data_IF_701302917080
#
_entry.id   IF_701302917080
#
_cell.length_a   1.000
_cell.length_b   1.000
_cell.length_c   1.000
_cell.angle_alpha   90.00
_cell.angle_beta   90.00
_cell.angle_gamma   90.00
#
_symmetry.space_group_name_H-M   'P 1'
#
loop_
_entity.id
_entity.type
_entity.pdbx_description
1 polymer ?
#
# COMPACT_ATOMS: atom_id res chain seq x y z
N UNK A 1 -20.60 -0.25 -14.74
CA UNK A 1 -20.60 -2.01 -14.07
C UNK A 1 -19.62 -1.84 -13.49
N UNK A 2 -20.18 -2.51 -12.43
CA UNK A 2 -19.00 -3.56 -11.39
C UNK A 2 -18.87 -4.63 -11.70
N UNK A 3 -18.04 -5.45 -11.95
CA UNK A 3 -17.92 -7.13 -11.60
C UNK A 3 -17.23 -7.72 -10.80
N UNK A 4 -17.72 -8.41 -9.68
CA UNK A 4 -16.49 -9.07 -8.96
C UNK A 4 -17.23 -10.95 -8.89
N UNK A 5 -15.73 -11.53 -8.99
CA UNK A 5 -15.77 -12.82 -8.91
C UNK A 5 -16.38 -13.56 -7.30
N UNK A 6 -16.36 -12.58 -6.63
CA UNK A 6 -16.46 -13.06 -5.20
C UNK A 6 -18.12 -12.90 -4.57
N UNK A 7 -18.68 -13.72 -3.76
CA UNK A 7 -20.23 -12.63 -2.80
C UNK A 7 -19.43 -11.66 -2.36
N UNK A 8 -20.33 -10.24 -2.66
CA UNK A 8 -20.02 -9.23 -2.18
C UNK A 8 -21.13 -8.87 -0.79
N UNK A 9 -20.23 -8.17 0.87
CA UNK A 9 -19.11 -8.07 0.38
C UNK A 9 -18.25 -9.31 0.79
N UNK A 10 -16.91 -9.08 0.15
CA UNK A 10 -15.89 -10.02 0.15
C UNK A 10 -14.98 -9.68 1.63
N UNK A 11 -14.30 -10.47 2.62
CA UNK A 11 -13.12 -10.36 3.22
C UNK A 11 -12.07 -10.39 2.59
N UNK A 12 -11.03 -9.72 1.96
CA UNK A 12 -10.19 -9.80 1.51
C UNK A 12 -8.85 -10.28 2.56
N UNK A 13 -8.12 -11.34 2.61
CA UNK A 13 -7.17 -12.41 3.07
C UNK A 13 -6.06 -11.29 3.71
N UNK A 14 -5.57 -10.75 2.26
CA UNK A 14 -4.27 -9.61 2.55
C UNK A 14 -4.54 -8.55 2.44
N UNK A 15 -4.25 -8.12 3.88
CA UNK A 15 -4.68 -6.66 4.30
C UNK A 15 -4.16 -6.31 5.44
N UNK A 16 -3.64 -5.34 5.89
CA UNK A 16 -3.30 -4.75 7.27
C UNK A 16 -3.95 -3.28 7.48
N UNK A 17 -5.18 -3.22 6.68
CA UNK A 17 -6.35 -2.51 7.09
C UNK A 17 -6.00 -1.22 6.88
N UNK A 18 -4.70 -1.05 7.30
CA UNK A 18 -4.25 0.67 7.38
C UNK A 18 -5.43 1.08 6.33
N UNK A 19 -5.58 2.75 6.91
CA UNK A 19 -5.75 3.67 5.50
C UNK A 19 -4.87 5.17 6.05
N UNK A 20 -4.20 5.44 5.80
CA UNK A 20 -3.53 6.80 6.19
C UNK A 20 -4.45 7.78 5.59
N UNK A 21 -4.59 9.08 6.59
CA UNK A 21 -5.18 10.21 6.53
C UNK A 21 -5.53 10.89 4.87
N UNK A 22 -4.77 10.63 3.91
CA UNK A 22 -5.37 11.10 2.66
C UNK A 22 -6.09 10.38 2.15
N UNK A 23 -5.79 8.84 2.49
CA UNK A 23 -7.20 7.83 2.26
C UNK A 23 -8.27 8.33 2.09
N UNK A 24 -8.67 8.45 3.83
CA UNK A 24 -10.10 9.07 4.92
C UNK A 24 -10.20 10.66 3.94
N UNK A 25 -9.55 11.50 3.59
CA UNK A 25 -9.87 12.19 2.83
C UNK A 25 -10.86 12.18 1.44
N UNK A 26 -10.53 11.29 0.92
CA UNK A 26 -11.04 10.25 -0.48
C UNK A 26 -12.09 9.83 0.14
N UNK A 27 -12.33 8.94 1.42
CA UNK A 27 -13.43 8.64 2.01
C UNK A 27 -14.62 9.24 2.18
N UNK A 28 -14.51 10.86 2.84
CA UNK A 28 -15.08 11.77 2.87
C UNK A 28 -15.32 12.20 1.58
N UNK A 29 -14.75 12.11 0.32
CA UNK A 29 -15.62 13.01 -0.41
C UNK A 29 -16.53 12.12 -1.13
N UNK A 30 -15.95 11.07 -1.15
CA UNK A 30 -17.51 9.78 -1.21
C UNK A 30 -18.16 9.74 -0.75
N UNK A 31 -18.56 10.37 0.76
CA UNK A 31 -19.20 9.94 1.96
C UNK A 31 -19.44 9.11 2.28
N UNK A 32 -18.46 8.33 2.95
CA UNK A 32 -18.31 6.93 3.56
C UNK A 32 -17.30 7.46 5.17
N UNK A 33 -16.60 8.53 4.86
CA UNK A 33 -15.07 8.65 5.53
C UNK A 33 -16.09 9.07 7.09
N UNK A 34 -17.23 9.60 7.23
CA UNK A 34 -18.04 9.28 8.77
C UNK A 34 -18.33 7.70 9.50
N UNK A 35 -18.89 7.06 8.44
CA UNK A 35 -19.05 5.15 9.09
C UNK A 35 -17.72 4.67 8.87
N UNK A 36 -16.78 4.59 8.11
CA UNK A 36 -15.46 4.44 8.69
C UNK A 36 -15.16 4.86 10.26
N UNK A 37 -14.86 5.78 10.54
CA UNK A 37 -14.86 6.25 11.94
C UNK A 37 -15.68 5.47 12.41
N UNK A 38 -16.42 5.43 12.35
CA UNK A 38 -17.55 4.71 13.28
C UNK A 38 -17.48 3.10 13.37
N UNK A 39 -16.39 2.58 12.67
CA UNK A 39 -16.54 0.89 12.90
C UNK A 39 -14.57 0.52 13.40
N UNK A 40 -13.89 1.69 13.15
CA UNK A 40 -12.62 1.17 13.65
C UNK A 40 -12.41 2.76 14.46
N UNK A 41 -11.32 2.18 16.09
CA UNK A 41 -10.94 3.24 16.55
C UNK A 41 -9.96 4.10 15.89
N UNK A 42 -9.55 5.21 16.13
CA UNK A 42 -8.65 6.29 15.77
C UNK A 42 -7.60 5.70 16.21
N UNK A 43 -6.27 5.81 15.48
CA UNK A 43 -4.51 6.05 15.71
C UNK A 43 -3.93 7.49 15.54
N UNK A 44 -3.41 7.22 16.93
CA UNK A 44 -3.26 8.76 16.72
C UNK A 44 -1.58 8.49 16.72
N UNK A 45 -1.17 7.62 17.38
CA UNK A 45 0.04 7.23 17.76
C UNK A 45 0.42 6.03 16.66
N UNK A 46 1.63 6.02 15.86
CA UNK A 46 2.48 4.80 15.48
C UNK A 46 3.48 4.85 15.66
N UNK A 47 4.06 3.65 16.58
CA UNK A 47 5.56 3.44 17.05
C UNK A 47 6.47 2.46 16.20
N UNK A 48 7.12 3.56 15.64
CA UNK A 48 8.41 2.37 14.83
C UNK A 48 9.38 2.26 15.59
N UNK A 49 9.85 1.22 15.67
CA UNK A 49 11.04 0.05 16.61
C UNK A 49 12.24 -0.53 15.31
N UNK A 50 13.17 0.03 15.57
CA UNK A 50 14.26 -0.68 15.01
C UNK A 50 15.22 -1.09 16.07
N UNK A 51 15.50 -2.58 16.46
CA UNK A 51 15.83 -2.76 18.10
C UNK A 51 15.18 -2.98 18.54
N UNK A 52 16.48 -1.86 19.48
CA UNK A 52 16.10 -1.20 20.91
C UNK A 52 15.75 0.47 20.85
N UNK A 53 15.76 0.81 19.75
CA UNK A 53 15.54 2.69 19.25
C UNK A 53 14.28 2.45 18.68
N UNK A 54 13.40 3.10 19.27
CA UNK A 54 12.16 3.89 18.64
C UNK A 54 11.55 4.80 18.86
N UNK A 55 10.68 5.23 18.29
CA UNK A 55 10.17 6.59 17.76
C UNK A 55 8.69 6.40 17.75
N UNK A 56 7.86 7.40 18.34
CA UNK A 56 6.54 7.62 18.25
C UNK A 56 6.17 8.63 17.32
N UNK A 57 5.50 8.32 16.41
CA UNK A 57 5.05 9.28 15.72
C UNK A 57 3.03 9.93 15.56
N UNK A 58 3.15 10.92 16.09
CA UNK A 58 2.26 11.53 16.56
C UNK A 58 1.57 12.02 14.98
N UNK A 59 0.13 12.05 15.40
CA UNK A 59 -1.17 12.25 14.51
C UNK A 59 -2.12 13.68 15.34
N UNK A 60 -2.30 14.81 14.40
CA UNK A 60 -3.09 15.39 15.63
C UNK A 60 -4.46 14.82 14.99
N UNK A 61 -5.31 15.11 16.16
CA UNK A 61 -6.78 14.21 16.87
C UNK A 61 -7.38 14.08 15.15
N UNK A 62 -7.79 15.34 14.28
CA UNK A 62 -8.24 15.24 12.97
C UNK A 62 -7.84 14.45 11.63
N UNK A 63 -6.72 14.36 12.02
CA UNK A 63 -5.79 13.18 11.28
C UNK A 63 -4.89 11.59 11.40
N UNK A 64 -6.09 11.69 12.46
CA UNK A 64 -5.82 10.11 12.92
C UNK A 64 -5.70 8.89 11.44
N UNK A 65 -5.10 7.96 11.76
CA UNK A 65 -5.62 6.87 11.16
C UNK A 65 -6.41 5.87 11.46
N UNK A 66 -6.81 4.89 10.52
CA UNK A 66 -7.93 4.08 10.95
C UNK A 66 -7.61 2.92 10.12
N UNK A 67 -7.83 1.50 10.83
CA UNK A 67 -7.55 0.09 10.35
C UNK A 67 -9.13 -0.76 10.62
N UNK A 68 -10.05 -0.34 9.71
CA UNK A 68 -11.26 -1.12 9.45
C UNK A 68 -11.26 -2.36 8.73
N UNK A 69 -11.36 -3.21 9.46
CA UNK A 69 -11.89 -4.76 8.10
C UNK A 69 -11.85 -4.35 7.04
N UNK A 70 -11.27 -5.46 6.12
CA UNK A 70 -11.96 -5.24 4.26
C UNK A 70 -12.99 -5.36 4.22
N UNK A 71 -13.86 -6.14 4.74
CA UNK A 71 -15.24 -6.75 4.98
C UNK A 71 -16.07 -5.16 5.06
N UNK A 72 -16.09 -4.49 6.04
CA UNK A 72 -16.92 -3.44 6.17
C UNK A 72 -16.33 -2.16 5.50
N UNK A 73 -15.49 -2.04 5.38
CA UNK A 73 -14.79 -0.91 4.28
C UNK A 73 -15.24 -1.17 2.73
N UNK A 74 -14.87 -2.54 2.06
CA UNK A 74 -15.37 -2.80 0.97
C UNK A 74 -17.12 -2.63 0.97
N UNK A 75 -17.92 -3.33 1.93
CA UNK A 75 -18.90 -2.79 1.82
C UNK A 75 -19.71 -1.41 2.04
N UNK A 76 -19.19 -1.19 2.70
CA UNK A 76 -19.55 0.67 3.09
C UNK A 76 -19.05 1.62 1.60
N UNK A 77 -17.92 1.04 0.83
CA UNK A 77 -17.65 1.52 -0.47
C UNK A 77 -18.75 0.49 -1.64
N UNK A 78 -19.17 -0.12 -1.33
CA UNK A 78 -20.08 -0.99 -2.23
C UNK A 78 -21.59 0.02 -2.51
N UNK A 79 -22.36 0.24 -1.37
CA UNK A 79 -22.94 0.11 -0.68
C UNK A 79 -23.08 2.10 -1.46
N UNK A 80 -22.11 2.91 -1.31
CA UNK A 80 -22.04 4.06 -1.95
C UNK A 80 -22.18 4.21 -3.56
N UNK A 81 -20.87 3.06 -3.97
CA UNK A 81 -21.11 3.24 -5.42
C UNK A 81 -22.35 2.66 -6.06
N UNK A 82 -23.33 2.22 -5.06
CA UNK A 82 -24.42 1.70 -6.01
C UNK A 82 -25.49 2.49 -5.56
N UNK A 83 -25.41 3.43 -4.25
CA UNK A 83 -25.91 4.78 -4.30
C UNK A 83 -25.48 5.80 -5.45
N UNK A 84 -24.44 5.75 -5.82
CA UNK A 84 -24.14 6.67 -6.82
C UNK A 84 -24.71 6.13 -8.54
N UNK A 85 -25.46 5.03 -8.40
CA UNK A 85 -25.95 4.28 -9.47
C UNK A 85 -24.89 3.53 -10.47
N UNK A 86 -24.01 3.22 -9.76
CA UNK A 86 -23.44 1.74 -10.34
C UNK A 86 -23.75 -0.04 -9.92
N UNK A 87 -24.48 -0.32 -11.44
CA UNK A 87 -24.75 -1.76 -11.37
C UNK A 87 -23.51 -2.77 -10.76
N UNK A 88 -23.55 -3.26 -9.79
CA UNK A 88 -22.69 -4.09 -9.34
C UNK A 88 -23.51 -5.68 -9.52
N UNK A 89 -22.63 -6.47 -10.05
CA UNK A 89 -22.78 -7.95 -10.67
C UNK A 89 -21.51 -8.67 -9.57
N UNK A 90 -22.27 -9.34 -8.33
CA UNK A 90 -21.13 -10.18 -8.06
C UNK A 90 -21.32 -11.36 -8.23
N UNK A 91 -20.18 -12.56 -7.87
CA UNK A 91 -20.08 -13.75 -8.27
C UNK A 91 -20.29 -14.18 -9.61
N UNK A 92 -19.60 -12.40 -10.72
CA UNK A 92 -19.19 -12.66 -11.92
C UNK A 92 -17.92 -12.45 -12.18
N UNK A 93 -17.16 -13.60 -12.55
CA UNK A 93 -16.00 -14.21 -13.11
C UNK A 93 -15.66 -13.65 -14.48
N UNK A 94 -14.84 -12.12 -14.59
CA UNK A 94 -14.29 -11.88 -16.14
C UNK A 94 -13.49 -13.14 -16.41
N UNK A 95 -13.99 -13.76 -17.54
CA UNK A 95 -12.91 -14.90 -18.31
C UNK A 95 -11.68 -14.40 -19.36
N UNK A 96 -12.74 -13.24 -20.00
CA UNK A 96 -11.13 -12.54 -21.45
C UNK A 96 -12.14 -10.87 -21.28
N UNK A 97 -10.82 -10.57 -21.78
CA UNK A 97 -11.30 -9.32 -22.72
C UNK A 97 -11.39 -9.65 -23.84
N UNK A 98 -12.96 -8.45 -24.41
CA UNK A 98 -12.87 -8.38 -25.84
C UNK A 98 -12.50 -7.49 -26.65
N UNK A 99 -11.98 -7.65 -27.86
CA UNK A 99 -10.87 -6.75 -28.64
C UNK A 99 -11.94 -6.18 -29.99
N UNK A 100 -11.74 -5.27 -30.60
CA UNK A 100 -11.58 -4.70 -31.62
C UNK A 100 -10.58 -4.32 -32.61
N UNK A 101 -9.58 -5.40 -33.46
CA UNK A 101 -8.28 -4.91 -33.44
C UNK A 101 -7.65 -4.89 -32.17
N UNK A 102 -6.65 -3.37 -32.04
CA UNK A 102 -6.10 -3.91 -30.66
C UNK A 102 -6.39 -2.71 -29.77
N UNK A 103 -7.79 -3.02 -29.37
CA UNK A 103 -8.58 -1.95 -28.82
C UNK A 103 -9.43 -2.84 -27.97
N UNK A 104 -9.48 -2.84 -26.81
CA UNK A 104 -10.40 -3.53 -25.86
C UNK A 104 -11.49 -2.20 -25.70
N UNK A 105 -12.65 -3.68 -26.09
CA UNK A 105 -14.05 -3.16 -26.18
C UNK A 105 -15.06 -3.93 -25.34
N UNK A 106 -14.70 -4.40 -24.13
CA UNK A 106 -15.51 -5.53 -23.01
C UNK A 106 -14.73 -6.07 -22.55
N UNK A 107 -15.78 -7.42 -21.78
CA UNK A 107 -15.18 -8.54 -21.47
C UNK A 107 -16.48 -9.61 -21.70
N UNK A 108 -15.83 -10.74 -21.13
CA UNK A 108 -16.46 -12.16 -20.99
C UNK A 108 -16.58 -12.03 -20.00
N UNK A 109 -17.46 -12.76 -19.29
CA UNK A 109 -17.24 -12.89 -17.94
C UNK A 109 -18.55 -14.29 -17.94
N UNK A 110 -18.60 -15.23 -16.84
CA UNK A 110 -19.06 -15.93 -16.45
C UNK A 110 -19.45 -15.97 -14.92
N UNK A 111 -21.22 -16.27 -15.02
CA UNK A 111 -21.81 -15.48 -13.31
C UNK A 111 -22.14 -17.21 -12.56
N UNK A 112 -22.70 -16.95 -11.25
CA UNK A 112 -22.92 -18.20 -10.68
C UNK A 112 -22.92 -19.64 -11.10
N UNK A 113 -24.03 -19.62 -12.07
CA UNK A 113 -24.52 -20.67 -12.69
C UNK A 113 -23.24 -21.11 -14.25
N UNK A 114 -22.47 -20.33 -13.80
CA UNK A 114 -21.40 -21.11 -14.80
C UNK A 114 -21.94 -20.32 -16.65
N UNK A 115 -23.15 -19.52 -16.92
CA UNK A 115 -23.60 -18.70 -18.17
C UNK A 115 -22.54 -17.92 -18.29
N UNK A 116 -21.98 -17.79 -19.80
CA UNK A 116 -21.67 -16.77 -20.22
C UNK A 116 -21.97 -15.70 -20.32
N UNK A 117 -21.67 -14.15 -20.40
CA UNK A 117 -22.37 -13.19 -20.48
C UNK A 117 -21.06 -12.08 -21.06
N UNK A 118 -21.58 -11.49 -22.25
CA UNK A 118 -20.62 -10.59 -22.55
C UNK A 118 -21.24 -8.84 -22.44
N UNK A 119 -20.36 -7.94 -21.55
CA UNK A 119 -20.37 -6.66 -21.41
C UNK A 119 -19.41 -5.96 -22.13
N UNK A 120 -20.00 -5.05 -23.47
CA UNK A 120 -19.38 -4.24 -24.08
C UNK A 120 -19.17 -2.89 -23.46
N UNK A 121 -18.25 -2.11 -23.15
CA UNK A 121 -17.26 -1.18 -22.85
C UNK A 121 -16.61 -0.25 -23.70
N UNK A 122 -16.82 1.25 -23.49
CA UNK A 122 -15.55 1.53 -24.54
C UNK A 122 -14.18 2.03 -23.23
N UNK A 123 -14.32 1.87 -22.20
CA UNK A 123 -13.46 1.42 -21.11
C UNK A 123 -13.16 0.52 -20.24
N UNK A 124 -12.56 -0.56 -20.11
CA UNK A 124 -12.18 -1.22 -18.73
C UNK A 124 -11.31 -1.10 -17.90
N UNK A 125 -11.62 -0.78 -17.27
CA UNK A 125 -10.70 -0.96 -15.65
C UNK A 125 -10.53 -2.06 -15.25
N UNK A 126 -8.90 -2.52 -15.10
CA UNK A 126 -8.68 -3.74 -14.06
C UNK A 126 -8.90 -2.94 -12.58
N UNK A 127 -9.08 -3.65 -11.39
CA UNK A 127 -9.02 -3.22 -10.50
C UNK A 127 -8.74 -4.70 -9.35
N UNK A 128 -8.62 -5.75 -10.25
CA UNK A 128 -8.86 -6.87 -9.58
C UNK A 128 -7.37 -7.25 -9.25
N UNK A 129 -6.71 -6.91 -8.53
CA UNK A 129 -5.56 -7.12 -7.81
C UNK A 129 -4.62 -7.38 -8.13
N UNK A 130 -3.26 -7.57 -7.46
CA UNK A 130 -2.03 -8.02 -7.96
C UNK A 130 -1.99 -9.67 -8.96
N UNK A 131 -3.23 -10.15 -8.98
CA UNK A 131 -3.15 -11.33 -9.63
C UNK A 131 -4.26 -11.52 -11.03
N UNK A 132 -3.82 -9.97 -11.36
CA UNK A 132 -4.96 -9.45 -12.47
C UNK A 132 -5.39 -10.07 -13.51
N UNK A 133 -6.25 -10.39 -14.03
CA UNK A 133 -6.97 -10.91 -15.02
C UNK A 133 -6.77 -10.40 -16.33
N UNK A 134 -7.39 -8.71 -15.77
CA UNK A 134 -7.15 -7.79 -16.90
C UNK A 134 -5.90 -7.31 -17.54
N UNK A 135 -4.61 -7.57 -16.70
CA UNK A 135 -3.64 -7.31 -16.99
C UNK A 135 -2.75 -8.13 -17.40
N UNK A 136 -3.45 -9.57 -17.48
CA UNK A 136 -2.48 -10.72 -17.74
C UNK A 136 -3.24 -10.90 -19.67
N UNK A 137 -4.07 -10.75 -19.65
CA UNK A 137 -4.85 -10.08 -20.78
C UNK A 137 -4.52 -9.47 -21.89
N UNK A 138 -4.03 -8.33 -21.30
CA UNK A 138 -4.17 -7.01 -21.93
C UNK A 138 -2.03 -7.14 -21.99
N UNK A 139 -1.67 -8.86 -21.49
CA UNK A 139 -0.05 -8.84 -21.91
C UNK A 139 0.63 -7.53 -20.75
N UNK A 140 0.05 -6.58 -19.69
CA UNK A 140 0.77 -5.82 -19.30
C UNK A 140 1.81 -5.99 -18.89
N UNK A 141 3.10 -4.89 -19.26
CA UNK A 141 4.56 -5.36 -19.02
C UNK A 141 4.98 -5.07 -17.41
N UNK A 142 5.42 -5.99 -17.18
CA UNK A 142 5.64 -5.80 -15.35
C UNK A 142 7.35 -4.70 -15.40
N UNK A 143 7.57 -4.05 -14.79
CA UNK A 143 8.79 -3.00 -14.74
C UNK A 143 9.38 -2.88 -13.44
N UNK A 144 10.37 -2.79 -12.52
CA UNK A 144 10.80 -2.53 -11.37
C UNK A 144 10.07 -3.54 -10.18
N UNK A 145 10.24 -5.09 -10.48
CA UNK A 145 9.67 -6.17 -9.82
C UNK A 145 11.20 -6.76 -9.54
N UNK A 146 10.09 -7.35 -8.09
CA UNK A 146 11.15 -7.88 -7.10
C UNK A 146 10.38 -8.91 -6.65
N UNK A 147 11.14 -10.34 -6.29
CA UNK A 147 10.27 -11.34 -4.89
C UNK A 147 10.30 -10.88 -3.59
N UNK A 148 9.15 -10.82 -3.06
CA UNK A 148 9.51 -10.47 -1.20
C UNK A 148 10.28 -11.79 -0.78
N UNK A 149 11.61 -10.73 0.02
CA UNK A 149 12.75 -11.74 0.73
C UNK A 149 11.75 -11.80 1.96
N UNK A 150 10.64 -11.67 2.27
CA UNK A 150 10.09 -12.19 3.60
C UNK A 150 8.81 -12.82 3.43
N UNK A 151 8.14 -13.38 4.06
CA UNK A 151 6.85 -14.18 4.12
C UNK A 151 5.68 -12.78 5.31
N UNK A 152 4.46 -13.37 5.25
CA UNK A 152 3.69 -12.80 5.99
C UNK A 152 2.58 -13.60 6.67
N UNK A 153 2.41 -13.55 7.86
CA UNK A 153 1.43 -14.16 8.68
C UNK A 153 0.79 -13.27 9.51
N UNK A 154 -0.48 -13.35 9.90
CA UNK A 154 -1.38 -12.33 10.90
C UNK A 154 -2.23 -13.39 11.51
N UNK A 155 -2.49 -12.92 12.51
CA UNK A 155 -4.10 -13.23 12.92
C UNK A 155 -4.80 -12.15 13.71
N UNK A 156 -5.71 -12.43 14.35
CA UNK A 156 -6.84 -11.47 15.42
C UNK A 156 -6.86 -11.86 16.79
N UNK A 157 -6.51 -10.76 17.65
CA UNK A 157 -6.42 -11.27 18.97
C UNK A 157 -7.57 -10.17 19.51
N UNK A 158 -8.84 -10.30 20.91
CA UNK A 158 -8.84 -9.47 21.05
C UNK A 158 -8.14 -8.72 22.09
N UNK A 159 -7.97 -7.31 21.86
CA UNK A 159 -7.00 -6.88 22.37
C UNK A 159 -7.55 -6.47 24.23
N UNK A 160 -6.33 -6.76 24.99
CA UNK A 160 -6.58 -6.92 26.36
C UNK A 160 -6.62 -5.80 27.04
N UNK A 161 -7.15 -6.14 28.26
CA UNK A 161 -7.42 -4.98 29.29
C UNK A 161 -6.99 -3.51 29.20
N UNK A 162 -5.42 -3.69 29.30
CA UNK A 162 -3.86 -2.92 29.84
C UNK A 162 -3.97 -2.22 27.99
N UNK A 163 -4.32 -2.68 26.95
CA UNK A 163 -3.59 -2.26 25.56
C UNK A 163 -3.99 -0.69 26.03
N UNK A 164 -5.44 -0.25 26.53
CA UNK A 164 -5.46 1.21 26.19
C UNK A 164 -5.51 1.92 27.62
N UNK A 165 -4.79 1.34 28.81
CA UNK A 165 -4.92 2.16 29.95
C UNK A 165 -3.34 2.10 30.50
N UNK A 166 -2.32 0.81 29.54
CA UNK A 166 -1.12 0.78 29.86
C UNK A 166 0.16 1.70 29.19
N UNK A 167 0.67 3.02 29.50
CA UNK A 167 1.43 3.73 29.35
C UNK A 167 2.72 3.10 28.41
N UNK A 168 2.95 1.70 28.63
CA UNK A 168 3.82 0.93 27.23
C UNK A 168 3.49 1.51 25.96
N UNK A 169 1.79 1.05 25.91
CA UNK A 169 1.25 0.88 24.47
C UNK A 169 0.30 2.23 24.27
N UNK A 170 1.07 3.24 24.51
CA UNK A 170 0.60 4.38 24.06
C UNK A 170 -0.03 4.74 22.31
N UNK A 171 0.24 3.35 21.54
CA UNK A 171 0.05 3.74 20.11
C UNK A 171 -0.95 2.81 19.48
N UNK A 172 -1.34 2.89 18.47
CA UNK A 172 -3.03 2.17 18.27
C UNK A 172 -1.90 1.37 16.82
N UNK A 173 -0.91 1.99 16.06
CA UNK A 173 0.02 0.73 15.24
C UNK A 173 0.96 0.79 15.81
N UNK A 174 1.42 -0.32 15.78
CA UNK A 174 3.54 -0.65 15.58
C UNK A 174 3.73 -1.72 14.59
N UNK A 175 4.90 -0.81 14.18
CA UNK A 175 5.97 -1.43 13.41
C UNK A 175 7.37 -1.68 13.71
N UNK A 176 7.86 -3.12 13.90
CA UNK A 176 9.35 -3.60 14.86
C UNK A 176 9.96 -4.01 13.47
N UNK A 177 10.99 -3.75 13.19
CA UNK A 177 12.03 -4.78 12.65
C UNK A 177 12.89 -5.00 14.21
N UNK A 178 12.95 -6.14 14.75
CA UNK A 178 13.41 -6.92 15.59
C UNK A 178 14.16 -8.25 15.53
N UNK A 179 15.52 -8.63 15.54
CA UNK A 179 16.09 -9.43 15.52
C UNK A 179 15.74 -9.96 13.85
N UNK A 180 15.85 -9.19 13.01
CA UNK A 180 15.44 -9.38 11.24
C UNK A 180 14.43 -10.00 11.25
N UNK A 181 13.35 -9.78 12.38
CA UNK A 181 11.85 -10.18 12.15
C UNK A 181 11.08 -8.75 11.81
N UNK A 182 9.77 -8.51 11.34
CA UNK A 182 9.08 -7.18 10.89
C UNK A 182 7.58 -8.18 11.71
N UNK A 183 7.50 -7.48 13.11
CA UNK A 183 6.20 -7.10 13.93
C UNK A 183 5.82 -6.50 13.47
N UNK A 184 4.31 -6.64 13.29
CA UNK A 184 3.09 -5.33 13.43
C UNK A 184 2.02 -5.50 14.05
N UNK A 185 1.13 -4.42 14.75
CA UNK A 185 0.00 -4.43 15.39
C UNK A 185 -0.66 -3.28 14.69
N UNK A 186 -1.61 -3.68 14.58
CA UNK A 186 -2.40 -2.48 14.42
C UNK A 186 -4.20 -2.89 15.09
N UNK A 187 -4.72 -1.58 15.80
CA UNK A 187 -6.10 -1.69 16.60
C UNK A 187 -6.92 -1.64 15.30
N UNK A 188 -7.84 -2.45 15.44
CA UNK A 188 -8.94 -2.56 14.06
C UNK A 188 -10.55 -2.69 15.23
N UNK A 189 -11.43 -2.85 14.07
CA UNK A 189 -12.73 -3.07 14.61
C UNK A 189 -13.24 -4.40 15.72
N UNK A 190 -14.51 -3.84 16.66
CA UNK A 190 -14.67 -5.26 17.29
C UNK A 190 -13.70 -5.56 18.56
N UNK A 191 -12.88 -4.21 19.07
CA UNK A 191 -12.19 -3.82 20.49
C UNK A 191 -10.53 -5.13 19.71
N UNK A 192 -10.29 -6.11 18.30
CA UNK A 192 -9.35 -6.49 17.82
C UNK A 192 -8.67 -6.01 18.11
N UNK A 193 -6.94 -6.50 17.48
CA UNK A 193 -5.99 -6.29 17.04
C UNK A 193 -5.52 -7.37 16.05
N UNK A 194 -4.85 -6.81 15.07
CA UNK A 194 -4.46 -7.60 14.12
C UNK A 194 -3.25 -7.96 14.22
N UNK A 195 -1.96 -8.73 14.67
CA UNK A 195 -1.07 -8.91 15.30
C UNK A 195 -0.02 -10.03 14.15
N UNK A 196 0.81 -9.62 13.90
CA UNK A 196 1.18 -10.20 12.30
C UNK A 196 3.35 -10.26 12.33
N UNK A 197 3.72 -11.11 11.80
CA UNK A 197 5.05 -11.17 11.75
C UNK A 197 5.42 -11.52 10.25
N UNK A 198 6.58 -10.49 9.80
CA UNK A 198 6.77 -10.79 8.46
C UNK A 198 8.67 -11.52 8.89
N UNK A 199 8.77 -12.69 8.65
CA UNK A 199 10.05 -13.42 8.87
C UNK A 199 10.59 -13.16 7.69
N UNK A 200 11.95 -13.54 7.45
CA UNK A 200 12.62 -14.03 6.65
C UNK A 200 12.12 -15.26 5.54
N UNK A 201 12.10 -14.83 4.08
CA UNK A 201 11.54 -16.33 3.68
C UNK A 201 11.74 -17.69 3.92
N UNK A 202 13.38 -17.95 4.03
CA UNK A 202 14.00 -19.24 4.19
C UNK A 202 13.14 -19.64 5.81
N UNK A 203 13.33 -18.37 6.78
CA UNK A 203 12.83 -19.09 7.91
C UNK A 203 11.04 -19.57 8.06
N UNK A 204 10.28 -18.68 7.33
CA UNK A 204 9.39 -19.03 6.90
C UNK A 204 8.39 -20.52 6.46
N UNK A 205 9.24 -20.66 5.57
CA UNK A 205 9.41 -21.96 5.12
C UNK A 205 9.06 -23.21 6.16
N UNK A 206 9.18 -23.13 7.18
CA UNK A 206 9.14 -24.25 8.42
C UNK A 206 8.07 -23.78 8.92
N UNK A 207 7.21 -22.44 8.24
CA UNK A 207 5.83 -22.50 9.26
C UNK A 207 4.72 -22.75 8.38
N UNK A 208 4.85 -23.39 7.34
CA UNK A 208 3.92 -24.24 6.73
C UNK A 208 3.47 -25.94 7.01
N UNK A 209 3.84 -26.01 7.89
CA UNK A 209 3.57 -27.03 9.10
C UNK A 209 2.78 -27.10 9.82
N UNK A 210 2.25 -25.65 10.36
CA UNK A 210 1.89 -25.18 11.71
C UNK A 210 1.65 -23.94 11.50
N UNK A 211 1.27 -23.10 10.86
CA UNK A 211 1.30 -21.84 11.19
C UNK A 211 0.58 -20.98 12.28
N UNK A 212 -0.56 -21.57 12.74
CA UNK A 212 -0.73 -20.91 13.73
C UNK A 212 0.47 -21.12 15.29
N UNK A 213 0.96 -22.71 15.64
CA UNK A 213 2.04 -22.82 16.23
C UNK A 213 3.12 -21.39 16.10
N UNK A 214 3.67 -21.53 14.97
CA UNK A 214 4.76 -21.08 14.43
C UNK A 214 4.50 -19.28 14.86
N UNK A 215 3.43 -18.65 14.37
CA UNK A 215 3.03 -17.37 14.58
C UNK A 215 2.93 -16.78 16.11
N UNK A 216 2.25 -17.54 17.02
CA UNK A 216 2.25 -17.34 18.21
C UNK A 216 3.86 -17.92 19.03
N UNK A 217 4.71 -18.83 18.44
CA UNK A 217 5.51 -18.56 19.11
C UNK A 217 6.83 -17.45 19.09
N UNK A 218 6.43 -17.02 17.44
CA UNK A 218 7.20 -16.02 17.32
C UNK A 218 7.17 -14.29 17.62
N UNK A 219 5.19 -14.00 17.79
CA UNK A 219 4.93 -13.36 18.56
C UNK A 219 5.33 -13.28 20.23
N UNK A 220 5.22 -14.09 20.85
CA UNK A 220 5.50 -14.67 22.32
C UNK A 220 6.85 -14.69 22.25
N UNK A 221 8.11 -14.49 21.62
CA UNK A 221 9.40 -14.21 21.51
C UNK A 221 9.09 -12.53 21.80
N UNK A 222 8.91 -11.97 21.75
CA UNK A 222 8.87 -10.25 21.29
C UNK A 222 8.45 -9.85 22.78
N UNK A 223 9.14 -8.62 23.48
CA UNK A 223 8.63 -8.14 24.47
C UNK A 223 7.02 -7.13 24.45
N UNK A 224 6.97 -6.91 23.15
CA UNK A 224 5.83 -5.91 23.18
C UNK A 224 4.56 -6.96 22.88
N UNK A 225 4.81 -7.60 21.79
CA UNK A 225 3.70 -8.59 21.39
C UNK A 225 3.27 -9.71 21.87
N UNK A 226 4.09 -10.11 23.02
CA UNK A 226 4.06 -11.31 23.70
C UNK A 226 3.28 -11.12 25.01
N UNK A 227 2.84 -9.92 25.63
CA UNK A 227 2.01 -9.94 26.57
C UNK A 227 1.12 -9.45 25.75
N UNK A 228 0.40 -9.25 24.70
CA UNK A 228 -0.62 -8.87 23.81
C UNK A 228 -1.34 -9.81 23.51
N UNK A 229 -0.76 -10.96 23.12
CA UNK A 229 -1.23 -12.42 22.82
C UNK A 229 -1.28 -13.55 24.18
N UNK A 230 -0.81 -13.03 25.09
CA UNK A 230 -0.74 -13.74 26.53
C UNK A 230 -1.02 -15.15 26.15
N UNK A 231 -0.22 -15.94 25.14
CA UNK A 231 -0.22 -17.34 25.00
C UNK A 231 -1.30 -17.64 24.09
N UNK A 232 -2.12 -17.12 23.88
CA UNK A 232 -3.41 -17.57 23.38
C UNK A 232 -3.50 -17.50 21.81
N UNK A 233 -4.11 -18.57 21.35
CA UNK A 233 -4.41 -18.37 19.70
C UNK A 233 -4.44 -17.32 19.27
N UNK A 234 -4.74 -17.19 18.49
CA UNK A 234 -5.62 -16.38 17.52
C UNK A 234 -7.56 -16.37 17.11
N UNK A 235 -7.95 -15.07 17.23
CA UNK A 235 -9.65 -15.40 17.01
C UNK A 235 -9.37 -16.11 15.18
N UNK A 236 -10.11 -17.35 15.31
CA UNK A 236 -10.12 -17.76 13.67
C UNK A 236 -8.31 -18.62 13.78
N UNK A 237 -8.11 -18.52 12.10
CA UNK A 237 -7.10 -19.12 12.26
C UNK A 237 -5.90 -18.06 11.50
N UNK A 238 -4.59 -18.32 11.73
CA UNK A 238 -3.44 -17.45 11.16
C UNK A 238 -3.96 -17.48 9.87
N UNK A 239 -3.61 -16.25 8.94
CA UNK A 239 -3.18 -15.84 7.70
C UNK A 239 -2.23 -15.81 7.06
N UNK A 240 -2.23 -15.57 5.77
CA UNK A 240 -0.32 -15.65 5.49
C UNK A 240 -0.07 -15.78 4.12
N UNK A 241 0.91 -15.30 3.41
CA UNK A 241 1.33 -15.58 2.35
C UNK A 241 3.34 -15.49 2.14
N UNK A 242 3.58 -16.73 1.45
CA UNK A 242 4.81 -17.14 0.94
C UNK A 242 5.05 -16.65 0.04
N UNK A 243 4.34 -16.11 -0.82
CA UNK A 243 4.94 -15.71 -2.58
C UNK A 243 5.02 -14.59 -2.57
N UNK A 244 5.19 -13.49 -2.86
CA UNK A 244 4.65 -11.98 -2.90
C UNK A 244 5.31 -11.47 -4.13
N UNK A 245 5.18 -10.84 -5.41
CA UNK A 245 5.92 -10.18 -5.81
C UNK A 245 5.46 -8.84 -6.04
N UNK A 246 6.15 -8.16 -6.00
CA UNK A 246 6.10 -6.28 -5.72
C UNK A 246 6.56 -5.79 -7.73
N UNK A 247 5.74 -4.87 -8.20
CA UNK A 247 5.53 -4.60 -9.40
C UNK A 247 5.04 -3.21 -9.75
N UNK A 248 5.34 -2.42 -10.49
CA UNK A 248 4.39 -1.61 -11.50
C UNK A 248 4.58 -2.56 -12.79
N UNK A 249 3.56 -2.14 -13.17
CA UNK A 249 2.62 -2.25 -14.80
C UNK A 249 2.16 -1.50 -15.27
N UNK A 250 2.79 -1.36 -16.76
CA UNK A 250 2.04 -0.46 -17.78
C UNK A 250 0.65 -0.96 -17.54
N UNK A 251 0.02 0.95 -17.29
CA UNK A 251 -1.69 0.68 -16.53
C UNK A 251 -2.49 1.70 -17.47
N UNK A 252 -2.06 1.45 -18.19
CA UNK A 252 -3.02 2.19 -19.45
C UNK A 252 -2.17 1.91 -21.12
N UNK A 253 -3.65 1.59 -22.06
CA UNK A 253 -3.84 1.34 -23.03
C UNK A 253 -5.35 1.79 -24.17
N UNK A 254 -4.94 1.06 -25.42
CA UNK A 254 -6.25 1.25 -26.07
C UNK A 254 -7.63 0.75 -25.57
N UNK A 255 -8.49 1.58 -24.96
CA UNK A 255 -9.35 0.80 -24.41
C UNK A 255 -9.35 -0.02 -22.73
N UNK A 256 -8.25 0.17 -22.02
CA UNK A 256 -7.92 0.12 -21.05
C UNK A 256 -7.30 0.33 -20.10
N UNK A 257 -7.29 0.07 -18.71
CA UNK A 257 -6.50 0.93 -17.77
C UNK A 257 -6.58 -0.09 -16.58
N UNK A 258 -5.25 -0.06 -15.36
CA UNK A 258 -5.77 -0.92 -14.72
C UNK A 258 -5.08 0.15 -13.24
N UNK A 259 -5.70 0.02 -11.81
CA UNK A 259 -5.71 0.68 -11.37
C UNK A 259 -5.89 -0.44 -9.66
N UNK A 260 -4.85 0.73 -8.14
CA UNK A 260 -4.32 -0.07 -7.37
C UNK A 260 -3.43 -1.56 -7.82
N UNK A 261 -3.80 -2.44 -7.23
CA UNK A 261 -2.32 -3.62 -6.96
C UNK A 261 -3.02 -4.18 -8.31
N UNK A 262 -3.50 -4.26 -9.43
CA UNK A 262 -3.73 -4.49 -10.48
C UNK A 262 -2.65 -3.86 -12.05
N UNK A 263 -2.55 -2.61 -11.38
CA UNK A 263 -1.50 -2.27 -11.93
C UNK A 263 0.12 -1.78 -11.48
N UNK A 264 -0.14 -1.75 -9.82
CA UNK A 264 1.25 -1.72 -9.00
C UNK A 264 0.67 -2.31 -7.45
N UNK A 265 1.86 -2.85 -7.18
CA UNK A 265 2.01 -3.87 -5.81
C UNK A 265 2.89 -3.51 -5.50
N UNK A 266 3.00 -2.83 -4.41
CA UNK A 266 4.50 -3.26 -3.22
C UNK A 266 4.33 -3.94 -2.06
N UNK A 267 5.59 -3.89 -1.46
CA UNK A 267 5.78 -4.06 0.12
C UNK A 267 4.92 -3.81 0.72
N UNK A 268 4.25 -4.50 2.02
CA UNK A 268 3.26 -3.86 2.88
C UNK A 268 3.07 -3.71 4.35
N UNK A 269 4.75 -3.77 4.51
CA UNK A 269 5.45 -3.01 5.42
C UNK A 269 5.00 -1.68 6.05
N UNK A 270 5.07 -0.94 5.00
CA UNK A 270 4.63 0.84 4.88
C UNK A 270 2.91 0.96 5.34
N UNK A 271 1.93 -0.54 5.08
CA UNK A 271 0.31 -0.49 5.34
C UNK A 271 -0.17 0.71 3.83
N UNK A 272 0.43 1.18 3.12
CA UNK A 272 0.12 2.41 2.52
C UNK A 272 -1.07 1.97 0.64
N UNK A 273 -1.19 0.24 1.25
CA UNK A 273 -1.71 0.05 -0.14
C UNK A 273 -3.23 0.63 -0.52
N UNK A 274 -3.87 0.30 0.72
CA UNK A 274 -5.62 1.37 0.57
C UNK A 274 -5.18 2.37 0.10
N UNK A 275 -4.75 3.44 0.96
CA UNK A 275 -4.80 4.85 0.41
C UNK A 275 -4.41 5.39 -0.84
N UNK A 276 -3.19 4.52 -1.43
CA UNK A 276 -2.48 4.60 -2.50
C UNK A 276 -3.58 4.29 -3.58
N UNK A 277 -4.89 2.93 -3.49
CA UNK A 277 -5.56 2.56 -4.27
C UNK A 277 -6.94 3.84 -3.95
N UNK A 278 -7.09 4.40 -3.61
CA UNK A 278 -8.08 5.55 -3.41
C UNK A 278 -7.43 6.67 -3.92
N UNK A 279 -6.26 7.10 -3.64
CA UNK A 279 -5.23 7.73 -4.77
C UNK A 279 -5.39 7.74 -5.98
N UNK A 280 -5.48 6.42 -6.13
CA UNK A 280 -5.23 6.19 -7.83
C UNK A 280 -6.74 6.31 -8.67
N UNK A 281 -7.87 5.66 -7.94
CA UNK A 281 -9.18 6.06 -8.11
C UNK A 281 -9.63 6.93 -7.88
N UNK A 282 -9.59 8.70 -7.44
CA UNK A 282 -9.78 9.43 -7.36
C UNK A 282 -9.00 10.41 -8.66
N UNK A 283 -7.83 10.07 -8.92
CA UNK A 283 -7.09 10.85 -9.78
C UNK A 283 -7.10 10.17 -11.44
N UNK A 284 -7.50 8.90 -11.45
CA UNK A 284 -8.26 7.73 -12.51
C UNK A 284 -9.60 8.65 -12.87
N UNK A 285 -10.49 8.42 -12.02
CA UNK A 285 -11.72 9.07 -12.38
C UNK A 285 -11.46 10.72 -13.19
N UNK A 286 -10.96 11.11 -12.86
CA UNK A 286 -10.47 12.76 -13.60
C UNK A 286 -9.61 12.38 -14.89
N UNK A 287 -9.09 11.68 -15.05
CA UNK A 287 -8.08 11.24 -16.18
C UNK A 287 -9.05 10.56 -17.36
N UNK A 288 -10.54 9.11 -16.69
CA UNK A 288 -11.37 8.96 -17.59
C UNK A 288 -12.29 10.14 -17.87
N UNK A 289 -12.34 11.04 -17.22
CA UNK A 289 -13.44 12.23 -17.59
C UNK A 289 -12.81 12.86 -18.93
N UNK A 290 -11.58 12.95 -19.19
CA UNK A 290 -11.05 13.35 -20.39
C UNK A 290 -11.86 12.96 -21.59
N UNK A 291 -11.97 12.06 -21.59
CA UNK A 291 -12.23 10.80 -22.34
C UNK A 291 -11.27 10.37 -23.40
N UNK A 292 -9.92 10.57 -23.49
CA UNK A 292 -8.99 10.16 -24.67
C UNK A 292 -8.00 8.89 -23.75
N UNK A 293 -7.61 8.39 -24.82
CA UNK A 293 -6.38 6.74 -24.38
C UNK A 293 -4.87 7.61 -23.98
N UNK A 294 -4.77 8.87 -24.67
CA UNK A 294 -3.76 10.22 -24.19
C UNK A 294 -3.92 10.19 -22.52
N UNK A 295 -5.07 10.95 -21.86
CA UNK A 295 -5.13 11.17 -20.52
C UNK A 295 -5.20 10.35 -19.86
N UNK A 296 -5.19 9.13 -20.34
CA UNK A 296 -5.00 7.62 -19.24
C UNK A 296 -3.40 7.35 -19.39
N UNK A 297 -2.85 7.40 -20.39
CA UNK A 297 -1.36 7.17 -20.66
C UNK A 297 -0.53 8.29 -19.74
N UNK A 298 -0.81 9.51 -19.63
CA UNK A 298 -0.24 10.51 -19.06
C UNK A 298 -0.92 9.90 -17.46
N UNK A 299 -1.88 10.03 -16.93
CA UNK A 299 -2.23 9.38 -15.58
C UNK A 299 -1.37 8.11 -15.33
N UNK A 300 -1.29 7.10 -16.09
CA UNK A 300 -0.50 6.13 -15.58
C UNK A 300 0.87 6.71 -15.18
N UNK A 301 1.00 7.53 -16.51
CA UNK A 301 3.06 8.16 -16.00
C UNK A 301 3.00 8.95 -14.62
N UNK A 302 2.34 9.72 -14.46
CA UNK A 302 1.95 10.41 -13.41
C UNK A 302 2.08 9.67 -11.98
N UNK A 303 1.24 8.46 -12.15
CA UNK A 303 1.18 7.33 -10.92
C UNK A 303 2.42 6.88 -10.36
N UNK A 304 3.03 6.93 -11.54
CA UNK A 304 4.34 6.19 -11.33
C UNK A 304 5.39 7.02 -10.64
N UNK A 305 5.27 8.19 -11.29
CA UNK A 305 6.07 9.26 -10.36
C UNK A 305 5.38 9.27 -9.27
N UNK A 306 4.58 9.39 -8.38
CA UNK A 306 4.04 9.40 -7.21
C UNK A 306 4.27 8.47 -6.31
N UNK A 307 4.25 7.48 -6.58
CA UNK A 307 3.93 6.04 -6.02
C UNK A 307 5.47 5.78 -5.84
N UNK A 308 6.88 5.49 -7.29
CA UNK A 308 7.62 5.03 -6.78
C UNK A 308 8.74 6.04 -5.84
N UNK A 309 8.80 6.78 -4.79
CA UNK A 309 9.03 6.80 -3.67
C UNK A 309 9.03 6.11 -2.73
N UNK A 310 7.53 5.90 -2.59
CA UNK A 310 6.79 5.32 -1.03
C UNK A 310 6.97 3.27 -1.93
N UNK A 311 7.16 2.91 -2.94
CA UNK A 311 7.64 1.58 -3.41
C UNK A 311 9.07 1.67 -3.28
N UNK A 312 9.85 2.56 -3.43
CA UNK A 312 11.58 2.42 -2.78
C UNK A 312 11.23 1.99 -1.36
N UNK A 313 10.74 3.08 -0.62
CA UNK A 313 10.72 2.97 1.06
C UNK A 313 10.27 1.43 1.64
N UNK A 314 9.12 1.15 0.61
CA UNK A 314 8.51 -0.24 0.91
C UNK A 314 9.94 -1.50 0.97
N UNK A 315 10.36 -1.15 -0.52
CA UNK A 315 11.62 -2.52 -0.83
C UNK A 315 12.42 -2.30 0.52
N UNK A 316 12.95 -1.01 0.76
CA UNK A 316 14.10 -0.55 1.61
C UNK A 316 13.82 -1.39 2.94
N UNK A 317 12.84 -1.06 3.56
CA UNK A 317 12.13 -1.35 4.79
C UNK A 317 12.28 -3.10 4.80
N UNK A 318 11.47 -3.78 4.08
CA UNK A 318 11.13 -5.06 3.76
C UNK A 318 12.57 -5.82 3.77
N UNK A 319 13.40 -5.31 3.16
CA UNK A 319 14.50 -5.94 2.70
C UNK A 319 15.23 -6.82 3.83
N UNK A 320 16.21 -7.74 3.47
CA UNK A 320 17.24 -8.67 4.52
C UNK A 320 18.48 -7.67 4.31
N UNK A 321 18.78 -7.54 5.93
CA UNK A 321 20.31 -7.33 5.59
C UNK A 321 20.30 -5.43 5.91
N UNK A 322 18.66 -4.99 6.49
CA UNK A 322 18.85 -3.82 6.38
C UNK A 322 19.55 -2.94 7.30
N UNK A 323 19.66 -1.80 6.98
CA UNK A 323 21.51 -1.59 7.78
C UNK A 323 20.76 -0.82 9.50
N UNK A 324 20.67 -1.75 9.86
CA UNK A 324 20.36 -1.89 11.08
C UNK A 324 20.68 -0.29 12.39
N UNK A 325 21.91 -0.51 12.34
CA UNK A 325 23.25 0.36 13.17
C UNK A 325 22.59 2.15 12.43
N UNK A 326 23.03 2.12 11.35
CA UNK A 326 21.90 3.83 10.82
C UNK A 326 20.82 4.14 10.83
N UNK A 327 19.99 2.52 11.02
CA UNK A 327 18.60 2.94 11.08
C UNK A 327 18.16 3.56 12.53
N UNK A 328 19.30 2.82 13.79
CA UNK A 328 19.20 3.05 14.86
C UNK A 328 19.84 4.37 15.25
N UNK A 329 20.87 4.88 14.69
CA UNK A 329 21.12 6.13 14.87
C UNK A 329 20.26 7.39 14.51
N UNK A 330 19.39 6.98 13.37
CA UNK A 330 18.41 8.29 12.89
C UNK A 330 17.02 7.83 13.70
N UNK A 331 17.27 6.82 14.15
CA UNK A 331 16.03 6.88 14.95
C UNK A 331 16.05 7.46 16.18
N UNK A 332 17.38 7.43 17.12
CA UNK A 332 17.33 7.66 18.36
C UNK A 332 17.39 9.46 18.20
N UNK A 333 18.00 9.85 16.84
CA UNK A 333 18.00 11.43 16.99
C UNK A 333 16.47 11.43 16.26
N UNK A 334 15.12 10.79 15.42
CA UNK A 334 14.30 11.52 15.66
C UNK A 334 13.44 11.60 17.01
N UNK A 335 13.61 10.59 17.72
CA UNK A 335 13.00 10.48 19.08
C UNK A 335 13.21 11.64 19.75
N UNK A 336 14.00 12.41 19.47
CA UNK A 336 14.38 13.57 20.74
C UNK A 336 14.39 14.89 19.47
N UNK A 337 14.02 14.64 17.99
CA UNK A 337 13.59 15.72 17.54
C UNK A 337 12.18 15.66 17.25
N UNK A 338 11.04 16.90 17.71
CA UNK A 338 9.70 16.75 17.25
C UNK A 338 9.68 17.15 15.75
N UNK A 339 10.55 18.10 14.85
CA UNK A 339 10.52 18.57 13.74
C UNK A 339 10.88 16.96 12.82
N UNK A 340 11.46 16.22 13.14
CA UNK A 340 12.23 15.00 12.21
C UNK A 340 10.24 14.07 12.28
N UNK A 341 9.83 14.11 13.94
CA UNK A 341 8.56 12.96 13.54
C UNK A 341 7.55 13.80 13.20
N UNK A 342 7.85 14.79 13.01
CA UNK A 342 6.37 16.11 12.11
C UNK A 342 6.68 15.51 10.85
N UNK A 343 8.18 15.44 10.60
CA UNK A 343 8.35 15.59 8.64
C UNK A 343 7.85 13.84 8.28
N UNK A 344 8.02 12.73 9.46
CA UNK A 344 7.89 11.23 9.15
C UNK A 344 6.25 11.10 8.93
N UNK A 345 5.73 12.23 10.03
CA UNK A 345 3.82 12.18 9.54
C UNK A 345 3.43 12.56 8.56
N UNK A 346 4.14 13.84 8.11
CA UNK A 346 4.04 14.72 6.83
C UNK A 346 4.28 13.80 5.50
N UNK A 347 5.48 12.41 6.09
CA UNK A 347 5.48 11.71 4.66
C UNK A 347 4.33 10.43 4.25
N UNK A 348 4.25 10.01 6.15
CA UNK A 348 2.81 8.97 6.07
C UNK A 348 1.17 9.75 5.32
N UNK A 349 1.35 11.17 5.73
CA UNK A 349 0.47 11.86 5.23
C UNK A 349 0.74 12.47 3.33
N UNK A 350 1.68 11.34 3.06
CA UNK A 350 1.61 11.84 1.08
C UNK A 350 2.51 13.20 1.18
N UNK A 351 2.43 14.08 2.35
CA UNK A 351 2.84 15.87 1.81
C UNK A 351 4.30 15.68 1.90
N UNK A 352 4.91 14.88 2.19
CA UNK A 352 6.37 14.81 1.85
C UNK A 352 6.93 13.87 1.54
N UNK A 353 7.80 13.78 0.41
CA UNK A 353 8.81 12.55 -0.50
C UNK A 353 9.32 11.61 1.01
N UNK A 354 9.60 10.35 0.45
CA UNK A 354 10.09 9.47 1.10
C UNK A 354 11.71 9.41 1.32
N UNK A 355 12.11 10.43 -0.34
CA UNK A 355 13.03 10.45 -0.48
C UNK A 355 13.57 11.71 0.10
N UNK A 356 12.70 12.67 0.46
CA UNK A 356 13.27 13.86 0.93
C UNK A 356 13.09 13.44 2.73
N UNK A 357 12.68 12.77 3.42
CA UNK A 357 11.94 12.03 5.02
C UNK A 357 13.13 13.11 5.53
N UNK A 358 14.72 12.41 5.32
CA UNK A 358 15.95 12.63 5.84
C UNK A 358 16.75 13.75 5.46
N UNK A 359 16.76 14.79 5.22
CA UNK A 359 18.03 15.49 4.64
C UNK A 359 19.47 14.88 4.81
N UNK A 360 20.37 14.28 3.28
CA UNK A 360 21.20 13.69 3.77
C UNK A 360 22.01 14.23 4.33
N UNK A 361 22.10 15.48 4.74
CA UNK A 361 23.61 16.03 4.97
C UNK A 361 23.28 15.97 6.95
N UNK A 362 22.26 16.02 7.30
CA UNK A 362 21.69 15.83 8.87
C UNK A 362 22.50 14.27 9.00
N UNK A 363 22.37 13.06 8.03
CA UNK A 363 22.19 11.68 8.07
C UNK A 363 23.67 11.70 8.11
N UNK A 364 24.68 12.74 7.10
CA UNK A 364 26.04 12.26 6.95
C UNK A 364 26.43 12.64 8.69
N UNK A 365 26.19 13.82 9.20
CA UNK A 365 26.75 14.48 10.58
C UNK A 365 26.59 13.87 11.35
N UNK A 366 25.10 12.93 11.24
CA UNK A 366 24.78 11.53 12.54
C UNK A 366 25.73 10.74 12.28
N UNK A 367 25.86 10.25 11.41
CA UNK A 367 26.37 9.49 11.00
C UNK A 367 28.38 9.31 11.32
N UNK A 368 28.45 10.27 11.06
CA UNK A 368 30.11 10.78 11.41
C UNK A 368 30.28 10.68 13.09
N UNK A 369 29.24 11.26 13.47
CA UNK A 369 29.15 11.48 15.30
C UNK A 369 29.02 9.71 16.26
N UNK A 370 28.10 9.24 15.25
CA UNK A 370 28.09 7.59 15.47
C UNK A 370 29.73 7.06 15.06
N UNK A 371 30.27 6.99 14.50
CA UNK A 371 31.66 6.64 14.22
C UNK A 371 32.62 6.56 14.96
N UNK A 372 32.80 7.99 15.09
CA UNK A 372 33.66 8.71 16.02
C UNK A 372 33.58 8.45 17.25
N UNK A 373 32.04 8.03 17.42
CA UNK A 373 32.44 7.48 18.95
C UNK A 373 32.20 5.56 19.09
N UNK A 374 32.82 5.20 17.87
CA UNK A 374 33.30 3.84 17.78
C UNK A 374 31.51 2.98 16.78
N UNK A 375 30.95 3.28 16.47
CA UNK A 375 29.85 2.51 15.41
C UNK A 375 30.79 2.43 13.81
N UNK A 376 31.66 1.83 14.13
CA UNK A 376 32.17 2.13 12.65
C UNK A 376 31.45 1.11 11.78
N UNK A 377 30.82 0.27 11.87
CA UNK A 377 29.82 -0.02 10.80
C UNK A 377 28.74 0.92 10.36
N UNK A 378 28.45 2.01 10.59
CA UNK A 378 27.29 3.24 10.19
C UNK A 378 27.87 3.08 8.68
N UNK A 379 29.39 3.65 9.00
CA UNK A 379 29.79 4.56 7.53
C UNK A 379 29.73 3.52 6.23
N UNK A 380 30.02 2.60 6.39
CA UNK A 380 29.98 1.59 4.77
C UNK A 380 28.06 1.70 4.79
N UNK A 381 27.22 1.24 5.53
CA UNK A 381 25.80 1.62 5.52
C UNK A 381 25.20 2.86 4.96
N UNK A 382 25.79 3.78 5.40
CA UNK A 382 25.45 5.07 4.99
C UNK A 382 26.02 5.57 3.41
N UNK A 383 26.99 4.60 3.25
CA UNK A 383 27.79 4.57 2.14
C UNK A 383 26.54 4.16 0.34
N UNK A 384 26.09 2.58 1.23
CA UNK A 384 24.93 1.88 0.45
C UNK A 384 23.95 2.95 0.30
N UNK A 385 23.61 3.43 1.58
CA UNK A 385 21.98 4.40 1.61
C UNK A 385 22.19 5.08 0.37
N UNK A 386 23.52 5.86 0.35
CA UNK A 386 23.87 6.94 -0.95
C UNK A 386 23.65 6.20 -2.05
N UNK A 387 24.49 5.07 -2.67
CA UNK A 387 24.82 4.52 -3.94
C UNK A 387 22.72 4.31 -4.41
N UNK A 388 22.36 3.85 -3.29
CA UNK A 388 20.84 3.15 -3.53
C UNK A 388 20.13 4.58 -3.80
N UNK A 389 19.80 5.63 -2.97
CA UNK A 389 19.39 6.93 -3.06
C UNK A 389 19.44 7.49 -4.50
N UNK A 390 20.83 7.27 -4.90
CA UNK A 390 21.65 8.17 -6.28
C UNK A 390 20.87 6.84 -7.36
N UNK A 391 20.30 5.44 -7.33
CA UNK A 391 19.59 5.17 -8.39
C UNK A 391 18.35 5.04 -8.47
N UNK A 392 17.67 5.72 -7.01
CA UNK A 392 16.30 5.67 -6.85
C UNK A 392 15.94 7.25 -7.39
N UNK A 393 16.94 8.04 -7.56
CA UNK A 393 16.12 9.20 -7.99
C UNK A 393 17.11 9.15 -9.66
N UNK A 394 17.76 8.34 -10.38
CA UNK A 394 17.67 8.36 -11.89
C UNK A 394 16.43 7.82 -12.33
N UNK A 395 15.96 6.77 -11.47
CA UNK A 395 14.64 6.10 -12.00
C UNK A 395 13.63 7.23 -11.88
N UNK A 396 13.42 7.90 -10.76
CA UNK A 396 12.51 8.93 -10.68
C UNK A 396 12.37 9.67 -11.88
N UNK A 397 13.89 10.24 -11.60
CA UNK A 397 14.17 10.93 -13.48
C UNK A 397 13.45 10.59 -14.58
N UNK A 398 14.03 9.58 -14.79
CA UNK A 398 13.28 9.04 -15.92
C UNK A 398 11.84 9.00 -15.91
N UNK A 399 11.14 8.98 -14.94
CA UNK A 399 9.49 8.55 -15.04
C UNK A 399 9.07 9.90 -14.82
N UNK A 400 9.34 10.65 -14.39
CA UNK A 400 9.53 12.08 -14.46
C UNK A 400 9.39 12.93 -16.35
N UNK A 401 10.30 12.13 -16.86
CA UNK A 401 10.83 12.71 -18.37
C UNK A 401 9.27 12.06 -19.25
N UNK A 402 9.36 10.58 -19.18
CA UNK A 402 8.21 9.96 -19.53
C UNK A 402 6.77 10.44 -18.91
N UNK A 403 6.66 11.17 -17.80
CA UNK A 403 4.94 11.97 -17.70
C UNK A 403 5.24 13.38 -18.59
N UNK A 404 6.14 14.05 -18.79
CA UNK A 404 6.27 15.21 -19.57
C UNK A 404 6.12 15.04 -21.03
N UNK A 405 6.33 13.62 -21.39
CA UNK A 405 6.23 13.27 -22.93
C UNK A 405 5.20 12.46 -23.35
N UNK A 406 4.04 12.41 -21.86
CA UNK A 406 2.89 12.10 -22.16
C UNK A 406 1.98 13.35 -22.12
N UNK A 407 2.52 14.62 -20.90
CA UNK A 407 1.84 15.85 -21.41
C UNK A 407 1.86 16.12 -22.30
N UNK A 408 2.80 16.34 -22.92
CA UNK A 408 3.14 16.73 -24.61
C UNK A 408 1.56 16.40 -25.29
N UNK A 409 2.01 14.87 -25.50
CA UNK A 409 0.83 14.26 -26.19
C UNK A 409 -0.30 14.41 -26.12
N UNK A 410 -0.71 14.74 -25.04
CA UNK A 410 -1.74 14.46 -24.67
C UNK A 410 -2.50 16.13 -24.84
N UNK A 411 -1.43 17.13 -24.72
CA UNK A 411 -1.77 18.23 -25.36
C UNK A 411 -1.85 18.17 -26.21
N UNK A 412 -1.44 17.80 -27.82
CA UNK A 412 -1.15 17.62 -28.97
C UNK A 412 -2.75 17.09 -29.63
N UNK A 413 -3.18 16.03 -28.64
CA UNK A 413 -4.57 15.32 -29.06
C UNK A 413 -5.16 16.32 -28.75
N UNK A 414 -5.64 16.91 -27.79
CA UNK A 414 -6.29 18.12 -26.88
C UNK A 414 -6.34 19.34 -28.14
N UNK A 415 -5.79 19.71 -27.92
CA UNK A 415 -5.40 20.54 -29.35
C UNK A 415 -5.93 20.36 -31.17
N UNK A 416 -5.72 18.69 -31.41
CA UNK A 416 -6.62 18.47 -32.66
C UNK A 416 -7.65 18.21 -32.63
N UNK A 417 -8.14 17.54 -31.59
CA UNK A 417 -10.06 17.53 -31.16
C UNK A 417 -10.73 18.72 -31.42
N UNK A 418 -10.16 19.48 -30.65
CA UNK A 418 -10.76 21.03 -31.09
C UNK A 418 -10.69 21.96 -31.88
N UNK A 419 -9.88 21.73 -32.92
CA UNK A 419 -9.57 22.28 -34.36
C UNK A 419 -10.49 21.12 -35.10
N UNK A 420 -10.72 19.71 -34.65
CA UNK A 420 -11.80 19.38 -35.54
C UNK A 420 -13.26 19.65 -34.84
N UNK A 421 -13.13 20.12 -33.51
CA UNK A 421 -15.18 20.58 -33.24
C UNK A 421 -14.96 21.75 -33.91
N UNK A 422 -13.94 22.81 -34.04
CA UNK A 422 -14.30 24.11 -34.62
C UNK A 422 -14.62 23.95 -36.32
N UNK A 423 -14.09 22.85 -37.01
CA UNK A 423 -14.43 22.55 -38.42
C UNK A 423 -16.11 22.09 -38.67
N UNK A 424 -16.19 21.29 -37.48
CA UNK A 424 -17.73 20.74 -37.60
C UNK A 424 -18.38 22.07 -37.42
N UNK A 425 -18.50 23.29 -36.34
CA UNK A 425 -19.35 23.98 -36.03
C UNK A 425 -19.70 25.47 -36.97
#
# INVERSE_FOLDING_TARGET
LLLDKDRLPSDQILSTHTIHPPGLDILDEVGVGAAVRTVAPPTHIVRLRKNDAFVDIEFPRERAEYCPRRKRLDGLLQDAAASAGVEILDQTRVTSILREGSRVVGVRAAGAAGQEQVFRASLVVGADGRHSTVARQVEAEEYLAYDAPRAMFWGYWNAPAFWRTDPAYPFGMYVANTDGHIRVIFQTDHDQLLIGSLPPLNQAMAWRTDPDAALVADLASDSTTGPLIGGSAPDGRVRGTLKERYFFRRAAGNGWTLAGDAGHHKEFVIGDGITEALLQARSLAAAIARGTDAALHRWWRARDVDALPYFFLGRDEGALGSPMELQQVVFSHMATNRSLRARMAATMEHKVSPLETFPIGQVFWWTLGAALRGSLRVAPQFLAMGRRGLANNRELSLRRRLLAEAEASESQVMKIARQLGEARA
#
